data_IF_940216643711
#
_entry.id   IF_940216643711
#
_cell.length_a   1.000
_cell.length_b   1.000
_cell.length_c   1.000
_cell.angle_alpha   90.00
_cell.angle_beta   90.00
_cell.angle_gamma   90.00
#
_symmetry.space_group_name_H-M   'P 1'
#
loop_
_entity.id
_entity.type
_entity.pdbx_description
1 polymer ?
#
# COMPACT_ATOMS: atom_id res chain seq x y z
N UNK A 1 -16.56 29.49 -5.88
CA UNK A 1 -16.90 28.73 -7.12
C UNK A 1 -16.77 27.29 -6.58
N UNK A 2 -18.09 26.62 -6.92
CA UNK A 2 -18.07 25.32 -6.97
C UNK A 2 -16.98 24.64 -7.98
N UNK A 3 -16.08 23.80 -7.00
CA UNK A 3 -14.89 23.23 -7.40
C UNK A 3 -15.46 21.94 -8.19
N UNK A 4 -15.02 21.73 -9.74
CA UNK A 4 -15.72 20.86 -10.42
C UNK A 4 -14.85 19.63 -9.87
N UNK A 5 -16.07 19.06 -9.59
CA UNK A 5 -15.81 17.19 -8.73
C UNK A 5 -15.20 16.72 -9.77
N UNK A 6 -14.04 16.25 -9.47
CA UNK A 6 -13.55 15.15 -10.70
C UNK A 6 -14.31 13.84 -10.94
N UNK A 7 -14.39 13.69 -12.09
CA UNK A 7 -14.93 12.46 -12.63
C UNK A 7 -14.63 11.10 -11.86
N UNK A 8 -13.54 10.95 -11.44
CA UNK A 8 -13.35 9.87 -10.22
C UNK A 8 -13.93 9.92 -8.85
N UNK A 9 -14.86 10.81 -8.43
CA UNK A 9 -15.19 11.17 -6.97
C UNK A 9 -16.62 10.37 -7.24
N UNK A 10 -16.35 9.27 -8.37
CA UNK A 10 -18.30 9.09 -7.89
C UNK A 10 -18.79 8.13 -6.96
N UNK A 11 -19.41 8.26 -5.27
CA UNK A 11 -19.28 7.59 -4.61
C UNK A 11 -20.47 8.06 -3.91
N UNK A 12 -21.00 7.25 -3.33
CA UNK A 12 -22.66 7.40 -2.62
C UNK A 12 -21.75 8.06 -1.01
N UNK A 13 -22.74 9.19 -0.52
CA UNK A 13 -22.38 10.23 0.74
C UNK A 13 -22.75 9.23 1.66
N UNK A 14 -22.26 8.56 2.69
CA UNK A 14 -21.97 8.22 4.11
C UNK A 14 -22.52 8.79 4.91
N UNK A 15 -23.82 8.09 5.75
CA UNK A 15 -24.29 9.01 6.67
C UNK A 15 -23.46 8.53 7.99
N UNK A 16 -23.05 9.54 9.24
CA UNK A 16 -22.77 9.44 10.20
C UNK A 16 -22.61 8.47 11.16
N UNK A 17 -24.21 8.08 10.94
CA UNK A 17 -24.50 6.83 11.77
C UNK A 17 -24.23 5.25 10.95
N UNK A 18 -23.88 4.77 12.20
CA UNK A 18 -23.60 3.17 11.84
C UNK A 18 -22.30 3.02 12.05
N UNK A 19 -21.39 2.42 11.16
CA UNK A 19 -20.43 1.68 11.19
C UNK A 19 -19.02 2.64 10.75
N UNK A 20 -17.76 2.28 11.21
CA UNK A 20 -16.90 2.83 10.03
C UNK A 20 -17.14 3.34 8.98
N UNK A 21 -17.01 4.58 8.22
CA UNK A 21 -16.63 4.63 6.94
C UNK A 21 -15.12 4.81 6.20
N UNK A 22 -15.27 3.82 5.56
CA UNK A 22 -13.77 3.28 5.22
C UNK A 22 -13.81 4.16 4.03
N UNK A 23 -12.63 4.42 2.95
CA UNK A 23 -12.23 5.38 1.96
C UNK A 23 -10.44 4.90 1.63
N UNK A 24 -10.11 4.43 0.29
CA UNK A 24 -9.62 3.79 -0.29
C UNK A 24 -9.29 5.13 -1.50
N UNK A 25 -7.69 5.37 -1.56
CA UNK A 25 -7.27 6.58 -1.95
C UNK A 25 -6.03 6.20 -2.76
N UNK A 26 -5.87 5.46 -4.13
CA UNK A 26 -5.09 5.22 -4.53
C UNK A 26 -3.71 6.39 -5.52
N UNK A 27 -2.86 5.92 -4.96
CA UNK A 27 -1.46 6.89 -6.46
C UNK A 27 -1.21 5.66 -7.21
N UNK A 28 -0.86 6.15 -8.35
CA UNK A 28 -1.03 5.86 -9.24
C UNK A 28 0.12 6.83 -10.50
N UNK A 29 1.41 6.02 -10.81
CA UNK A 29 2.12 6.79 -12.19
C UNK A 29 1.68 6.05 -13.63
N UNK A 30 1.37 7.76 -14.28
CA UNK A 30 1.38 7.25 -15.87
C UNK A 30 2.41 7.51 -16.52
N UNK A 31 3.18 6.81 -16.82
CA UNK A 31 4.48 6.66 -18.17
C UNK A 31 4.24 8.26 -18.53
N UNK A 32 3.31 8.54 -19.66
CA UNK A 32 3.03 9.28 -20.07
C UNK A 32 2.83 11.35 -19.37
N UNK A 33 2.58 10.53 -17.92
CA UNK A 33 2.34 12.06 -17.30
C UNK A 33 3.95 12.27 -16.48
N UNK A 34 5.05 11.99 -17.07
CA UNK A 34 6.50 11.82 -16.52
C UNK A 34 7.36 12.40 -18.03
N UNK A 35 6.47 12.20 -19.49
CA UNK A 35 6.84 12.88 -20.22
C UNK A 35 8.00 11.73 -20.72
N UNK A 36 8.13 10.48 -19.80
CA UNK A 36 9.18 9.90 -20.38
C UNK A 36 8.38 8.53 -21.39
N UNK A 37 9.70 7.77 -21.81
CA UNK A 37 9.13 6.44 -22.53
C UNK A 37 8.59 5.45 -21.85
N UNK A 38 7.98 4.95 -22.17
CA UNK A 38 7.20 3.76 -20.98
C UNK A 38 7.86 2.64 -20.59
N UNK A 39 9.30 2.38 -20.97
CA UNK A 39 10.25 1.36 -20.99
C UNK A 39 11.26 2.24 -20.31
N UNK A 40 11.28 3.35 -20.25
CA UNK A 40 12.28 3.83 -18.66
C UNK A 40 11.71 4.00 -17.56
N UNK A 41 10.07 3.82 -17.41
CA UNK A 41 9.57 4.04 -16.34
C UNK A 41 9.24 1.93 -15.98
N UNK A 42 10.35 1.87 -14.76
CA UNK A 42 10.38 0.49 -14.32
C UNK A 42 9.22 0.46 -13.46
N UNK A 43 8.19 0.66 -13.73
CA UNK A 43 6.82 0.02 -12.73
C UNK A 43 6.69 -0.95 -13.58
N UNK A 44 6.76 -2.16 -12.66
CA UNK A 44 6.43 -3.29 -13.61
C UNK A 44 5.09 -3.60 -13.90
N UNK A 45 4.02 -2.90 -12.92
CA UNK A 45 2.63 -3.26 -13.47
C UNK A 45 1.90 -2.17 -14.51
N UNK A 46 2.58 -1.12 -14.51
CA UNK A 46 1.96 0.11 -15.61
C UNK A 46 2.43 -0.13 -16.77
N UNK A 47 4.32 0.08 -16.91
CA UNK A 47 4.95 0.04 -17.70
C UNK A 47 4.89 -1.27 -18.91
N UNK A 48 5.12 -2.51 -18.30
CA UNK A 48 5.06 -3.43 -18.97
C UNK A 48 3.83 -4.03 -19.54
N UNK A 49 2.57 -3.32 -19.01
CA UNK A 49 0.96 -3.82 -19.33
C UNK A 49 0.85 -2.52 -20.38
N UNK A 50 1.26 -1.08 -20.73
CA UNK A 50 1.15 -0.62 -21.26
C UNK A 50 2.20 -0.31 -22.46
N UNK A 51 3.47 -0.69 -22.84
CA UNK A 51 4.36 -1.27 -23.56
C UNK A 51 3.66 -2.14 -24.69
N UNK A 52 3.18 -3.40 -23.83
CA UNK A 52 2.80 -4.41 -24.11
C UNK A 52 1.49 -4.52 -25.41
N UNK A 53 0.32 -3.19 -24.95
CA UNK A 53 -0.60 -2.96 -24.87
C UNK A 53 -0.54 -1.90 -26.26
N UNK A 54 0.80 -1.10 -26.30
CA UNK A 54 1.04 -0.21 -27.66
C UNK A 54 2.03 -0.97 -28.79
N UNK A 55 2.59 -2.13 -27.78
CA UNK A 55 3.50 -3.02 -29.39
C UNK A 55 2.40 -4.31 -29.47
N UNK A 56 1.67 -4.62 -29.28
CA UNK A 56 0.82 -5.87 -29.12
C UNK A 56 -0.46 -5.57 -29.19
N UNK A 57 -1.32 -4.55 -29.74
CA UNK A 57 -2.63 -3.81 -29.49
C UNK A 57 -3.72 -5.42 -29.73
N UNK A 58 -3.59 -5.98 -30.76
CA UNK A 58 -3.88 -7.46 -31.21
C UNK A 58 -4.20 -8.88 -30.70
N UNK A 59 -2.65 -8.86 -30.23
CA UNK A 59 -1.70 -10.26 -30.39
C UNK A 59 -2.19 -10.48 -28.62
N UNK A 60 -3.37 -10.64 -28.18
CA UNK A 60 -3.56 -10.83 -26.65
C UNK A 60 -3.74 -11.72 -27.14
N UNK A 61 -3.08 -12.87 -26.58
CA UNK A 61 -3.56 -14.17 -26.59
C UNK A 61 -4.02 -14.98 -25.68
N UNK A 62 -5.09 -16.15 -26.21
CA UNK A 62 -6.24 -16.51 -25.16
C UNK A 62 -5.45 -17.19 -23.94
N UNK A 63 -4.37 -17.42 -23.82
CA UNK A 63 -3.36 -17.82 -22.43
C UNK A 63 -3.43 -16.86 -21.49
N UNK A 64 -3.54 -15.50 -21.60
CA UNK A 64 -3.53 -14.57 -21.08
C UNK A 64 -5.25 -14.56 -20.06
N UNK A 65 -5.13 -14.23 -19.28
CA UNK A 65 -6.67 -14.05 -18.00
C UNK A 65 -7.42 -12.85 -18.88
N UNK A 66 -8.25 -12.26 -18.38
CA UNK A 66 -8.60 -11.24 -18.76
C UNK A 66 -8.12 -9.82 -18.22
N UNK A 67 -7.17 -9.99 -17.28
CA UNK A 67 -6.26 -8.80 -16.88
C UNK A 67 -5.31 -8.55 -17.73
N UNK A 68 -5.09 -9.36 -18.86
CA UNK A 68 -4.27 -8.75 -19.99
C UNK A 68 -4.41 -8.45 -20.64
N UNK A 69 -6.10 -8.48 -20.85
CA UNK A 69 -6.69 -7.28 -21.36
C UNK A 69 -7.31 -6.00 -21.20
N UNK A 70 -7.35 -6.41 -20.23
CA UNK A 70 -7.14 -4.78 -19.19
C UNK A 70 -5.87 -4.01 -19.83
N UNK A 71 -6.33 -2.75 -20.65
CA UNK A 71 -5.31 -1.89 -21.42
C UNK A 71 -4.62 -0.52 -20.04
N UNK A 72 -3.50 -0.89 -20.59
CA UNK A 72 -2.73 -0.12 -19.85
C UNK A 72 -2.99 0.18 -18.62
N UNK A 73 -2.87 1.27 -18.00
CA UNK A 73 -3.15 1.83 -16.71
C UNK A 73 -4.64 1.55 -16.21
N UNK A 74 -5.08 1.93 -16.86
CA UNK A 74 -7.16 1.83 -16.32
C UNK A 74 -7.30 0.19 -16.13
N UNK A 75 -6.33 -0.86 -16.89
CA UNK A 75 -6.78 -2.24 -17.10
C UNK A 75 -5.55 -3.09 -15.76
N UNK A 76 -4.98 -2.14 -15.31
CA UNK A 76 -3.86 -2.41 -14.10
C UNK A 76 -4.70 -1.68 -13.02
N UNK A 77 -5.15 -0.88 -12.89
CA UNK A 77 -6.12 0.07 -11.93
C UNK A 77 -7.59 -1.15 -11.56
N UNK A 78 -8.15 -1.38 -12.73
CA UNK A 78 -9.36 -2.81 -12.58
C UNK A 78 -8.55 -3.54 -11.92
N UNK A 79 -7.70 -4.07 -12.17
CA UNK A 79 -6.79 -5.83 -11.79
C UNK A 79 -6.58 -5.41 -9.97
N UNK A 80 -5.92 -3.90 -9.46
CA UNK A 80 -6.45 -3.52 -8.33
C UNK A 80 -7.24 -3.66 -7.49
N UNK A 81 -8.31 -2.65 -8.22
CA UNK A 81 -9.91 -2.49 -7.99
C UNK A 81 -10.10 -3.86 -7.49
N UNK A 82 -10.41 -5.07 -8.29
CA UNK A 82 -10.93 -6.09 -8.57
C UNK A 82 -10.42 -7.22 -7.28
N UNK A 83 -9.12 -7.08 -7.37
CA UNK A 83 -8.24 -7.87 -6.01
C UNK A 83 -8.94 -7.15 -4.80
N UNK A 84 -9.13 -5.89 -4.17
CA UNK A 84 -9.34 -5.38 -3.28
C UNK A 84 -11.07 -5.69 -2.74
N UNK A 85 -12.13 -6.35 -3.81
CA UNK A 85 -13.53 -6.46 -4.00
C UNK A 85 -13.80 -6.94 -2.49
N UNK A 86 -12.63 -8.35 -2.23
CA UNK A 86 -13.51 -9.32 -1.38
C UNK A 86 -12.78 -8.48 0.19
N UNK A 87 -12.01 -7.35 0.16
CA UNK A 87 -12.23 -6.52 1.34
C UNK A 87 -13.34 -5.16 1.33
N UNK A 88 -13.37 -4.90 0.31
CA UNK A 88 -14.55 -3.89 0.51
C UNK A 88 -16.18 -4.21 0.63
N UNK A 89 -16.14 -5.46 -0.10
CA UNK A 89 -17.19 -6.44 0.49
C UNK A 89 -17.52 -6.85 2.11
N UNK A 90 -16.29 -7.35 2.76
CA UNK A 90 -16.70 -7.54 4.11
C UNK A 90 -16.36 -6.20 4.61
N UNK A 91 -15.50 -4.96 4.07
CA UNK A 91 -15.77 -3.83 4.82
C UNK A 91 -17.06 -3.29 5.05
N UNK A 92 -18.19 -3.53 3.75
CA UNK A 92 -19.14 -2.85 3.66
C UNK A 92 -20.27 -4.04 4.36
N UNK A 93 -20.28 -4.88 4.74
CA UNK A 93 -21.12 -6.12 5.37
C UNK A 93 -20.45 -5.74 7.07
N UNK A 94 -19.56 -5.34 7.48
CA UNK A 94 -19.46 -5.03 8.77
C UNK A 94 -19.83 -3.78 8.98
N UNK A 95 -19.65 -2.65 8.37
CA UNK A 95 -19.75 -1.15 9.00
C UNK A 95 -20.80 -0.68 8.41
N UNK A 96 -21.74 -1.26 7.38
CA UNK A 96 -23.02 -1.05 6.83
C UNK A 96 -22.83 0.11 5.93
N UNK A 97 -21.59 0.12 5.52
CA UNK A 97 -21.11 1.33 4.22
C UNK A 97 -20.53 0.72 3.22
N UNK A 98 -21.03 1.12 2.49
CA UNK A 98 -19.56 1.10 0.76
C UNK A 98 -18.40 2.10 1.19
N UNK A 99 -17.96 1.13 0.43
CA UNK A 99 -16.03 1.87 0.82
C UNK A 99 -16.38 2.46 -0.49
N UNK A 100 -15.89 3.81 -0.28
CA UNK A 100 -15.28 4.79 -1.42
C UNK A 100 -13.88 4.33 -1.65
N UNK A 101 -13.86 4.50 -3.03
CA UNK A 101 -12.83 4.13 -3.88
C UNK A 101 -12.19 5.67 -4.34
N UNK A 102 -10.85 6.23 -4.59
CA UNK A 102 -10.47 7.68 -5.01
C UNK A 102 -9.52 7.31 -5.68
N UNK A 103 -8.96 7.73 -6.91
CA UNK A 103 -7.75 7.80 -7.69
C UNK A 103 -6.91 9.09 -8.07
N UNK A 104 -6.26 9.10 -7.47
CA UNK A 104 -4.78 10.26 -8.00
C UNK A 104 -4.76 10.43 -9.19
N UNK A 105 -5.22 11.37 -9.73
CA UNK A 105 -4.78 11.35 -11.21
C UNK A 105 -4.42 13.10 -11.13
N UNK A 106 -2.87 13.04 -11.93
CA UNK A 106 -2.45 14.10 -11.50
C UNK A 106 -2.12 14.73 -13.43
N UNK A 107 -2.74 13.90 -14.51
CA UNK A 107 -2.47 14.19 -15.95
C UNK A 107 -3.32 15.47 -16.24
N UNK A 108 -2.60 16.07 -16.70
CA UNK A 108 -3.42 17.39 -18.01
C UNK A 108 -3.84 18.17 -16.58
N UNK A 109 -3.20 18.54 -15.90
CA UNK A 109 -2.96 19.42 -14.54
C UNK A 109 -4.37 19.27 -13.65
N UNK A 110 -4.99 17.89 -13.99
CA UNK A 110 -6.37 17.76 -12.97
C UNK A 110 -5.58 16.54 -11.58
N UNK A 111 -5.98 17.38 -10.55
CA UNK A 111 -5.73 16.46 -9.81
C UNK A 111 -6.69 16.07 -8.64
N UNK A 112 -6.78 15.04 -7.76
CA UNK A 112 -7.61 14.89 -6.97
C UNK A 112 -6.78 15.16 -5.34
N UNK A 113 -7.01 16.15 -4.77
CA UNK A 113 -6.36 16.28 -3.64
C UNK A 113 -6.81 15.89 -2.59
N UNK A 114 -6.47 15.04 -1.53
CA UNK A 114 -7.25 14.82 -0.04
C UNK A 114 -7.34 16.20 0.45
N UNK A 115 -8.72 16.29 0.78
CA UNK A 115 -9.24 17.26 0.96
C UNK A 115 -10.59 17.13 1.83
N UNK A 116 -11.22 18.30 2.37
CA UNK A 116 -12.37 17.84 3.14
C UNK A 116 -13.75 17.50 2.39
N UNK A 117 -13.70 17.21 0.77
CA UNK A 117 -14.36 16.15 0.17
C UNK A 117 -14.51 15.13 0.31
N UNK A 118 -13.09 14.36 0.61
CA UNK A 118 -12.82 13.22 0.91
C UNK A 118 -13.01 12.47 2.33
N UNK A 119 -12.08 13.97 3.31
CA UNK A 119 -12.18 13.59 4.82
C UNK A 119 -13.02 13.55 5.59
N UNK A 120 -14.09 14.98 4.73
CA UNK A 120 -15.43 15.12 6.03
C UNK A 120 -16.72 13.54 5.95
N UNK A 121 -16.54 12.83 5.02
CA UNK A 121 -17.26 11.62 4.61
C UNK A 121 -16.21 10.23 5.13
N UNK A 122 -15.01 10.59 6.22
CA UNK A 122 -14.14 9.42 5.89
C UNK A 122 -13.73 9.10 7.15
N UNK A 123 -13.78 8.24 7.89
CA UNK A 123 -13.51 7.64 9.29
C UNK A 123 -11.84 7.29 9.24
N UNK A 124 -11.45 5.97 8.22
CA UNK A 124 -10.51 5.44 7.28
C UNK A 124 -10.24 5.82 6.59
N UNK A 125 -9.10 6.27 6.41
CA UNK A 125 -8.36 6.82 4.97
C UNK A 125 -7.52 5.67 4.85
N UNK A 126 -7.30 4.87 3.55
CA UNK A 126 -5.86 4.20 3.40
C UNK A 126 -5.50 4.91 2.27
N UNK A 127 -4.14 5.26 2.38
CA UNK A 127 -3.52 5.43 1.02
C UNK A 127 -2.77 4.63 0.54
N UNK A 128 -3.10 3.76 -0.41
CA UNK A 128 -1.93 3.22 -0.90
C UNK A 128 -1.60 3.94 -2.54
N UNK A 129 -0.08 3.66 -2.02
CA UNK A 129 1.11 3.90 -2.86
C UNK A 129 1.94 2.99 -4.07
N UNK A 130 1.23 3.21 -5.09
CA UNK A 130 1.77 2.66 -6.22
C UNK A 130 2.35 3.94 -7.05
N UNK A 131 2.44 4.94 -6.90
CA UNK A 131 2.97 5.34 -7.71
C UNK A 131 4.41 5.63 -7.60
N UNK A 132 5.32 5.62 -9.03
CA UNK A 132 6.66 5.52 -9.28
C UNK A 132 7.32 7.14 -9.03
N UNK A 133 8.67 7.06 -8.24
CA UNK A 133 9.37 7.98 -7.99
C UNK A 133 9.21 9.02 -9.36
N UNK A 134 9.73 8.75 -11.06
CA UNK A 134 9.74 9.43 -11.69
C UNK A 134 8.57 10.42 -11.98
N UNK A 135 7.74 10.10 -11.67
CA UNK A 135 6.29 10.85 -11.80
C UNK A 135 5.72 12.04 -10.71
N UNK A 136 7.14 12.23 -9.56
CA UNK A 136 7.33 13.24 -8.87
C UNK A 136 6.22 13.65 -8.18
N UNK A 137 4.94 12.51 -7.74
CA UNK A 137 4.04 13.11 -7.60
C UNK A 137 4.25 13.36 -6.06
N UNK A 138 3.58 14.38 -4.85
CA UNK A 138 4.03 14.63 -3.69
C UNK A 138 2.51 15.13 -3.29
N UNK A 139 2.79 14.62 -2.21
CA UNK A 139 1.59 15.37 -1.03
C UNK A 139 1.96 16.91 -1.08
N UNK A 140 0.60 17.48 -1.58
CA UNK A 140 0.72 19.61 -1.45
C UNK A 140 0.93 19.81 0.31
N UNK A 141 1.11 20.49 0.08
CA UNK A 141 1.13 21.52 1.42
C UNK A 141 -0.27 21.45 2.17
N UNK A 142 -1.04 21.90 1.46
CA UNK A 142 -2.75 22.16 1.88
C UNK A 142 -3.22 20.19 2.12
N UNK A 143 -2.86 19.40 1.35
CA UNK A 143 -3.37 17.77 1.79
C UNK A 143 -2.88 17.61 2.95
N UNK A 144 -1.56 17.58 3.27
CA UNK A 144 -1.02 17.84 4.64
C UNK A 144 -1.42 18.26 5.96
N UNK A 145 -1.98 19.79 5.83
CA UNK A 145 -2.49 20.29 6.25
C UNK A 145 -4.17 19.90 6.68
N UNK A 146 -5.31 19.51 5.61
CA UNK A 146 -6.49 18.98 5.94
C UNK A 146 -6.02 17.58 6.62
N UNK A 147 -5.08 16.70 6.21
CA UNK A 147 -4.99 15.41 7.02
C UNK A 147 -4.61 15.82 7.93
N UNK A 148 -3.92 16.35 8.84
CA UNK A 148 -3.57 16.60 10.16
C UNK A 148 -4.82 17.42 10.90
N UNK A 149 -5.42 17.98 10.45
CA UNK A 149 -6.96 18.45 11.07
C UNK A 149 -7.93 17.45 11.23
N UNK A 150 -8.00 16.83 10.12
CA UNK A 150 -9.01 15.73 10.38
C UNK A 150 -8.38 14.45 11.02
N UNK A 151 -7.23 14.33 11.51
CA UNK A 151 -6.20 13.54 12.35
C UNK A 151 -7.14 13.96 14.04
N UNK A 152 -7.37 15.39 13.97
CA UNK A 152 -7.81 15.83 15.02
C UNK A 152 -9.07 15.19 16.10
N UNK A 153 -9.53 14.73 15.16
CA UNK A 153 -11.08 14.36 15.15
C UNK A 153 -10.79 12.66 15.97
N UNK A 154 -11.47 12.18 16.83
CA UNK A 154 -11.36 11.31 17.83
C UNK A 154 -11.80 10.42 16.99
N UNK A 155 -11.35 8.93 16.68
CA UNK A 155 -11.59 7.47 16.16
C UNK A 155 -11.14 7.99 14.44
N UNK A 156 -10.22 8.39 14.14
CA UNK A 156 -10.27 8.59 12.87
C UNK A 156 -8.77 8.26 12.80
N UNK A 157 -8.72 7.08 11.89
CA UNK A 157 -7.07 6.28 11.24
C UNK A 157 -7.01 6.36 9.92
N UNK A 158 -5.29 6.79 9.63
CA UNK A 158 -4.85 6.86 8.71
C UNK A 158 -4.05 5.73 8.33
N UNK A 159 -4.50 4.58 7.40
CA UNK A 159 -3.54 4.32 7.26
C UNK A 159 -2.88 4.08 5.54
N UNK A 160 -1.48 4.55 6.24
CA UNK A 160 -0.13 4.72 4.93
C UNK A 160 0.26 3.19 4.48
N UNK A 161 -0.13 2.92 3.36
CA UNK A 161 0.74 1.21 2.32
C UNK A 161 1.62 1.38 1.76
N UNK A 162 3.08 2.30 1.77
CA UNK A 162 3.74 2.62 0.92
C UNK A 162 4.01 1.44 0.51
N UNK A 163 4.59 1.13 -1.05
CA UNK A 163 5.01 -0.34 -1.52
C UNK A 163 6.41 -0.02 -1.48
N UNK A 164 7.16 -1.07 -1.34
CA UNK A 164 8.70 -1.12 -1.64
C UNK A 164 9.42 -0.61 -2.72
N UNK A 165 10.72 -0.02 -3.01
CA UNK A 165 11.68 -0.28 -3.89
C UNK A 165 12.74 -1.40 -4.22
N UNK A 166 12.24 -2.12 -5.08
CA UNK A 166 13.38 -3.16 -6.00
C UNK A 166 14.39 -2.72 -6.56
N UNK A 167 15.63 -3.38 -5.94
CA UNK A 167 16.89 -2.54 -6.46
C UNK A 167 17.54 -1.22 -6.26
N UNK A 168 17.18 -1.26 -4.95
CA UNK A 168 17.42 0.64 -4.46
C UNK A 168 18.71 0.82 -4.38
N UNK A 169 19.53 0.12 -4.76
CA UNK A 169 21.28 0.51 -4.82
C UNK A 169 21.51 0.84 -6.39
N UNK A 170 22.43 2.00 -6.71
CA UNK A 170 23.19 1.75 -7.67
C UNK A 170 23.87 0.98 -8.33
N UNK A 171 24.36 0.04 -7.54
CA UNK A 171 25.55 -0.90 -7.58
C UNK A 171 24.72 -2.11 -8.56
N UNK A 172 24.52 -2.88 -9.86
CA UNK A 172 24.39 -3.77 -10.87
C UNK A 172 24.00 -5.26 -9.93
N UNK A 173 25.33 -5.10 -8.96
CA UNK A 173 25.78 -6.72 -8.90
C UNK A 173 24.74 -6.74 -7.32
N UNK A 174 24.39 -5.24 -6.26
CA UNK A 174 23.69 -5.67 -5.07
C UNK A 174 22.44 -5.85 -5.85
N UNK A 175 22.19 -5.33 -7.04
CA UNK A 175 20.40 -4.95 -7.48
C UNK A 175 20.04 -6.22 -7.88
N UNK A 176 21.02 -6.82 -8.72
CA UNK A 176 20.70 -8.63 -9.28
C UNK A 176 20.44 -9.08 -8.06
N UNK A 177 21.31 -9.26 -6.85
CA UNK A 177 21.29 -9.79 -5.53
C UNK A 177 19.69 -9.77 -5.38
N UNK A 178 19.25 -8.63 -5.02
CA UNK A 178 18.02 -8.10 -4.57
C UNK A 178 16.85 -8.75 -5.52
N UNK A 179 16.76 -8.63 -6.73
CA UNK A 179 15.92 -9.34 -7.38
C UNK A 179 15.53 -10.69 -7.84
N UNK A 180 17.26 -11.26 -7.26
CA UNK A 180 16.72 -12.41 -7.21
C UNK A 180 16.50 -13.00 -5.90
N UNK A 181 16.36 -12.49 -4.93
CA UNK A 181 15.67 -12.91 -3.43
C UNK A 181 14.10 -12.72 -3.87
N UNK A 182 13.74 -11.66 -4.84
CA UNK A 182 12.14 -11.43 -5.28
C UNK A 182 12.42 -12.37 -6.06
N UNK A 183 12.42 -13.28 -6.93
CA UNK A 183 12.63 -14.45 -7.29
C UNK A 183 12.27 -14.07 -8.99
N UNK A 184 12.90 -12.62 -9.13
CA UNK A 184 12.65 -11.82 -10.21
C UNK A 184 14.35 -11.91 -11.08
N UNK A 185 14.42 -12.57 -11.59
CA UNK A 185 16.04 -12.65 -12.38
C UNK A 185 16.38 -11.74 -13.54
N UNK A 186 15.48 -11.29 -14.04
CA UNK A 186 15.36 -10.75 -15.75
C UNK A 186 15.04 -9.16 -15.37
N UNK A 187 14.77 -8.33 -14.69
CA UNK A 187 14.49 -7.17 -13.62
C UNK A 187 16.17 -6.65 -14.02
N UNK A 188 16.56 -5.60 -14.76
CA UNK A 188 17.50 -4.97 -14.59
C UNK A 188 17.72 -3.30 -14.13
N UNK A 189 16.48 -2.83 -13.96
CA UNK A 189 16.56 -1.40 -13.62
C UNK A 189 15.78 -1.25 -11.97
N UNK A 190 15.74 -0.43 -11.20
CA UNK A 190 15.27 0.04 -9.79
C UNK A 190 13.72 0.32 -10.21
N UNK A 191 12.97 -0.47 -9.69
CA UNK A 191 11.56 -0.01 -9.37
C UNK A 191 11.31 1.02 -8.03
N UNK A 192 11.18 1.78 -8.10
CA UNK A 192 10.58 2.48 -7.08
C UNK A 192 9.49 3.03 -6.94
N UNK A 193 8.50 2.92 -6.08
CA UNK A 193 7.17 3.09 -5.36
C UNK A 193 7.08 3.96 -4.75
N UNK A 194 5.75 4.55 -4.53
CA UNK A 194 5.06 5.73 -3.75
C UNK A 194 5.76 7.24 -3.20
N UNK A 195 6.41 7.60 -4.46
CA UNK A 195 6.87 8.86 -4.01
C UNK A 195 5.71 9.79 -3.34
N UNK A 196 4.67 9.88 -3.85
CA UNK A 196 3.60 10.85 -3.15
C UNK A 196 3.42 10.03 -1.34
N UNK A 197 2.87 8.45 -1.14
CA UNK A 197 2.46 8.07 0.39
C UNK A 197 3.94 8.68 0.96
N UNK A 198 5.29 8.67 0.53
CA UNK A 198 6.12 8.80 1.59
C UNK A 198 7.10 10.65 1.98
N UNK A 199 6.26 11.35 0.55
CA UNK A 199 6.19 12.87 0.83
C UNK A 199 5.38 12.98 2.15
N UNK A 200 3.52 12.44 1.77
CA UNK A 200 2.74 12.74 2.83
C UNK A 200 3.44 12.09 3.97
N UNK A 201 3.70 11.05 4.19
CA UNK A 201 4.85 10.56 5.62
C UNK A 201 5.73 11.70 5.92
N UNK A 202 6.33 11.87 5.02
CA UNK A 202 7.68 13.03 5.70
C UNK A 202 6.98 14.37 5.86
N UNK A 203 5.76 14.59 5.35
CA UNK A 203 4.85 15.96 5.87
C UNK A 203 4.13 15.54 7.47
N UNK A 204 4.04 14.44 7.28
CA UNK A 204 3.41 14.30 9.06
C UNK A 204 4.15 13.64 10.26
N UNK A 205 5.75 14.14 9.81
CA UNK A 205 6.19 13.86 10.60
C UNK A 205 6.44 12.34 11.28
N UNK A 206 6.07 11.10 10.23
CA UNK A 206 6.32 9.94 10.29
C UNK A 206 7.51 9.60 10.31
N UNK A 207 8.30 8.72 11.44
CA UNK A 207 9.08 8.57 11.72
C UNK A 207 9.60 6.83 11.11
N UNK A 208 9.12 6.90 9.96
CA UNK A 208 9.27 5.67 9.20
C UNK A 208 9.46 5.73 7.76
N UNK A 209 10.76 4.86 7.49
CA UNK A 209 10.45 4.63 5.48
C UNK A 209 10.83 3.32 5.47
N UNK A 210 10.39 3.21 4.15
CA UNK A 210 10.55 1.87 3.50
C UNK A 210 11.20 1.70 1.99
N UNK A 211 12.26 1.07 2.25
CA UNK A 211 13.57 1.20 1.11
C UNK A 211 13.26 -0.50 0.63
N UNK A 212 13.47 -1.08 1.31
CA UNK A 212 13.76 -2.61 1.33
C UNK A 212 12.34 -3.71 0.70
N UNK A 213 12.38 -4.04 -0.17
CA UNK A 213 11.72 -5.77 -0.40
C UNK A 213 11.74 -6.16 0.06
N UNK A 214 11.43 -7.26 0.84
CA UNK A 214 11.44 -8.63 0.73
C UNK A 214 10.85 -9.94 1.05
N UNK A 215 11.29 -10.47 0.95
CA UNK A 215 10.48 -12.17 0.78
C UNK A 215 9.80 -12.27 1.86
N UNK A 216 9.00 -13.04 2.29
CA UNK A 216 8.21 -13.45 3.12
C UNK A 216 8.52 -15.11 3.54
N UNK A 217 9.31 -15.31 4.43
CA UNK A 217 9.41 -16.90 4.67
C UNK A 217 8.65 -17.95 4.71
N UNK A 218 8.57 -18.83 4.45
CA UNK A 218 7.77 -20.42 4.25
C UNK A 218 8.33 -21.39 5.41
N UNK A 219 7.58 -21.85 5.89
CA UNK A 219 7.15 -23.29 6.71
C UNK A 219 8.30 -23.82 6.62
N UNK A 220 9.00 -24.31 7.12
CA UNK A 220 10.44 -24.96 6.84
C UNK A 220 9.79 -26.45 6.36
N UNK A 221 10.26 -26.90 5.15
CA UNK A 221 9.30 -28.17 4.65
C UNK A 221 8.06 -27.87 3.67
N UNK A 222 8.44 -26.83 3.44
CA UNK A 222 6.57 -26.32 2.14
C UNK A 222 7.71 -25.50 1.45
N UNK A 223 6.76 -25.57 0.62
CA UNK A 223 6.71 -24.47 -0.43
C UNK A 223 5.85 -23.07 -0.86
N UNK A 224 4.31 -23.05 -0.08
CA UNK A 224 3.91 -22.29 0.04
C UNK A 224 3.20 -21.85 1.18
N UNK A 225 3.35 -22.32 2.16
CA UNK A 225 3.03 -22.31 3.80
C UNK A 225 3.57 -21.28 4.31
N UNK A 226 3.37 -19.82 4.46
CA UNK A 226 3.98 -18.71 4.62
C UNK A 226 4.04 -18.47 6.48
N UNK A 227 5.44 -17.90 6.56
CA UNK A 227 5.73 -18.51 8.37
C UNK A 227 4.67 -17.20 9.09
N UNK A 228 4.29 -17.69 10.12
CA UNK A 228 3.37 -16.77 10.86
C UNK A 228 4.56 -15.73 10.92
N UNK A 229 3.60 -14.60 11.43
CA UNK A 229 4.11 -13.13 11.95
C UNK A 229 4.21 -13.42 13.11
N UNK A 230 5.33 -12.56 13.42
CA UNK A 230 5.69 -12.07 15.58
C UNK A 230 5.22 -11.26 15.72
N UNK A 231 3.74 -11.23 16.00
CA UNK A 231 2.90 -10.72 16.72
C UNK A 231 3.45 -9.70 18.18
N UNK A 232 3.10 -8.57 18.50
CA UNK A 232 3.25 -7.97 20.15
C UNK A 232 2.24 -7.45 20.54
N UNK A 233 1.32 -8.46 20.83
CA UNK A 233 -0.28 -8.95 20.75
C UNK A 233 -0.60 -7.33 22.10
N UNK A 234 0.55 -7.75 23.17
CA UNK A 234 0.25 -6.71 24.12
C UNK A 234 0.51 -5.09 24.00
N UNK A 235 0.98 -4.85 22.83
CA UNK A 235 0.86 -3.48 22.25
C UNK A 235 0.18 -2.82 21.52
N UNK A 236 -0.66 -4.38 21.02
CA UNK A 236 -2.07 -3.72 20.24
C UNK A 236 -3.39 -3.63 20.90
N UNK A 237 -3.57 -2.31 21.32
CA UNK A 237 -4.37 -1.77 21.80
C UNK A 237 -5.70 -1.89 20.86
N UNK A 238 -5.84 -1.56 19.45
CA UNK A 238 -6.50 -1.50 18.76
C UNK A 238 -7.18 -2.99 18.05
N UNK A 239 -6.59 -3.95 18.66
CA UNK A 239 -6.81 -5.23 18.23
C UNK A 239 -6.36 -5.88 16.87
N UNK A 240 -5.71 -5.22 16.06
CA UNK A 240 -5.17 -5.63 14.53
C UNK A 240 -4.87 -7.04 14.44
N UNK A 241 -4.60 -7.35 15.30
CA UNK A 241 -3.57 -8.61 15.35
C UNK A 241 -4.62 -9.92 16.22
N UNK A 242 -5.72 -9.62 16.53
CA UNK A 242 -6.82 -10.42 16.82
C UNK A 242 -6.96 -11.46 16.03
N UNK A 243 -6.63 -12.96 16.14
CA UNK A 243 -6.81 -14.09 15.34
C UNK A 243 -5.93 -14.15 13.78
N UNK A 244 -5.21 -13.04 13.93
CA UNK A 244 -4.33 -12.76 12.76
C UNK A 244 -2.90 -13.39 13.07
N UNK A 245 -2.50 -14.48 12.33
CA UNK A 245 -1.30 -15.63 12.45
C UNK A 245 -0.62 -15.48 11.07
N UNK A 246 -1.01 -14.96 9.77
CA UNK A 246 0.20 -14.87 8.89
C UNK A 246 -0.37 -14.12 7.96
N UNK A 247 0.28 -12.90 7.20
CA UNK A 247 0.22 -12.32 6.05
C UNK A 247 0.10 -12.71 4.86
N UNK A 248 0.28 -12.09 3.41
CA UNK A 248 -0.09 -12.50 2.58
C UNK A 248 1.55 -13.26 1.90
N UNK A 249 1.60 -13.89 0.91
CA UNK A 249 2.45 -14.34 0.07
C UNK A 249 2.92 -13.33 -0.91
N UNK A 250 3.01 -12.16 -0.90
CA UNK A 250 3.27 -11.52 -1.80
C UNK A 250 4.84 -11.45 -1.69
N UNK A 251 5.78 -11.74 -2.76
CA UNK A 251 7.18 -12.01 -3.09
C UNK A 251 8.26 -11.28 -2.41
N UNK A 252 7.63 -10.05 -2.06
CA UNK A 252 8.59 -8.76 -2.14
C UNK A 252 7.89 -7.35 -1.05
N UNK A 253 7.37 -8.18 0.08
CA UNK A 253 6.91 -7.19 1.16
C UNK A 253 8.03 -5.98 1.65
N UNK A 254 7.14 -5.07 1.76
CA UNK A 254 8.12 -3.61 2.43
C UNK A 254 8.36 -3.78 3.63
N UNK A 255 10.13 -3.73 4.05
CA UNK A 255 10.22 -3.26 5.48
C UNK A 255 9.79 -2.19 5.66
N UNK A 256 9.28 -1.76 6.98
CA UNK A 256 9.37 -0.75 7.36
C UNK A 256 10.10 0.35 8.57
N UNK A 257 11.18 0.27 8.39
CA UNK A 257 12.60 0.79 9.15
C UNK A 257 12.16 2.64 10.13
N UNK A 258 12.58 2.10 11.26
CA UNK A 258 12.05 3.01 11.80
C UNK A 258 13.17 4.20 11.65
N UNK A 259 13.34 5.78 12.04
CA UNK A 259 13.73 6.52 12.03
C UNK A 259 14.58 7.41 13.30
N UNK A 260 13.42 6.51 14.50
CA UNK A 260 13.35 7.08 15.69
C UNK A 260 13.20 5.36 16.66
N UNK A 261 13.44 5.49 18.02
CA UNK A 261 13.47 4.11 18.68
C UNK A 261 11.76 4.02 18.55
N UNK A 262 11.31 2.63 18.70
CA UNK A 262 10.15 2.29 19.53
C UNK A 262 9.75 2.93 20.99
N UNK A 263 9.06 3.80 20.87
CA UNK A 263 8.25 4.06 22.18
C UNK A 263 6.56 4.12 22.36
N UNK A 264 5.90 4.82 23.18
CA UNK A 264 4.60 4.76 23.69
C UNK A 264 4.05 5.19 22.19
N UNK A 265 4.75 6.38 21.24
CA UNK A 265 4.70 6.77 20.34
C UNK A 265 4.25 6.28 19.05
N UNK A 266 5.31 5.15 19.01
CA UNK A 266 5.89 4.31 17.84
C UNK A 266 5.90 3.07 18.18
N UNK A 267 5.13 2.01 17.58
CA UNK A 267 5.53 0.68 18.13
C UNK A 267 5.12 -0.16 16.62
N UNK A 268 5.84 -1.31 16.66
CA UNK A 268 5.98 -2.54 15.86
C UNK A 268 5.25 -3.09 16.64
N UNK A 269 3.62 -3.42 15.90
CA UNK A 269 3.22 -4.87 16.22
C UNK A 269 3.03 -5.89 15.31
N UNK A 270 3.89 -5.86 14.15
CA UNK A 270 3.96 -7.19 13.82
C UNK A 270 5.04 -7.33 12.57
N UNK A 271 6.09 -8.16 12.98
CA UNK A 271 7.49 -8.71 12.07
C UNK A 271 7.27 -9.98 11.36
N UNK A 272 7.51 -9.71 10.49
CA UNK A 272 7.66 -10.83 9.45
C UNK A 272 9.00 -11.68 9.24
N UNK A 273 8.86 -12.72 9.83
CA UNK A 273 9.75 -14.05 8.70
C UNK A 273 10.56 -13.59 7.90
N UNK A 274 11.90 -13.24 7.11
CA UNK A 274 12.39 -13.29 6.17
C UNK A 274 12.93 -14.38 5.65
N UNK A 275 12.89 -14.70 4.08
CA UNK A 275 13.51 -15.69 3.32
C UNK A 275 15.01 -15.62 3.45
N UNK A 276 15.55 -16.92 4.03
CA UNK A 276 17.20 -16.61 4.10
C UNK A 276 18.04 -17.47 3.30
N UNK A 277 17.00 -18.61 2.86
CA UNK A 277 17.76 -19.37 1.46
C UNK A 277 17.81 -18.75 0.34
N UNK A 278 18.09 -17.29 0.40
CA UNK A 278 18.11 -16.08 -0.78
C UNK A 278 18.76 -15.11 -0.30
N UNK A 279 20.13 -14.95 -0.64
CA UNK A 279 20.90 -13.85 -0.17
C UNK A 279 19.63 -12.18 -0.50
N UNK A 280 20.36 -11.78 0.47
CA UNK A 280 19.84 -10.23 0.19
C UNK A 280 20.78 -9.19 1.32
N UNK A 281 21.31 -8.21 1.05
CA UNK A 281 21.91 -7.19 2.29
C UNK A 281 21.27 -7.69 3.23
N UNK A 282 19.76 -7.26 3.87
CA UNK A 282 19.20 -7.05 4.71
C UNK A 282 19.42 -8.18 5.63
N UNK A 283 19.27 -9.63 5.29
CA UNK A 283 19.59 -10.95 5.64
C UNK A 283 21.25 -10.79 6.39
N UNK A 284 22.13 -10.62 5.10
CA UNK A 284 23.71 -10.78 4.86
C UNK A 284 23.84 -9.53 6.07
N UNK A 285 23.20 -8.43 6.73
CA UNK A 285 23.27 -8.02 7.77
C UNK A 285 22.94 -8.89 9.50
N UNK A 286 22.71 -10.14 9.30
CA UNK A 286 22.00 -10.47 10.46
C UNK A 286 20.78 -10.60 10.79
N UNK A 287 19.90 -9.50 10.14
CA UNK A 287 18.13 -9.69 10.46
C UNK A 287 17.42 -10.74 9.79
N UNK A 288 16.43 -11.70 10.57
CA UNK A 288 15.96 -12.30 10.44
C UNK A 288 14.66 -12.18 10.22
N UNK A 289 14.15 -11.04 10.23
CA UNK A 289 12.58 -10.31 10.46
C UNK A 289 12.88 -8.97 10.36
N UNK A 290 11.43 -8.66 9.62
CA UNK A 290 11.12 -7.33 8.82
C UNK A 290 9.90 -6.70 9.29
N UNK A 291 10.06 -5.08 9.69
CA UNK A 291 8.58 -4.88 10.42
C UNK A 291 8.11 -4.74 9.46
N UNK A 292 6.61 -5.20 9.79
CA UNK A 292 5.70 -5.17 8.22
C UNK A 292 4.23 -5.02 9.09
N UNK A 293 3.96 -4.47 9.97
CA UNK A 293 2.73 -3.78 10.68
C UNK A 293 3.19 -2.90 11.89
N UNK A 294 2.87 -1.18 11.71
CA UNK A 294 3.55 -0.07 12.70
C UNK A 294 2.48 0.28 13.02
N UNK A 295 2.15 1.08 14.14
CA UNK A 295 0.95 1.75 14.92
C UNK A 295 1.84 2.92 15.58
N UNK A 296 1.13 4.26 14.97
CA UNK A 296 1.87 5.19 15.59
C UNK A 296 0.49 5.67 16.78
N UNK A 297 -0.11 5.17 17.64
CA UNK A 297 -0.93 5.84 18.80
C UNK A 297 -1.48 7.04 19.04
N UNK A 298 -2.81 7.62 19.26
CA UNK A 298 -2.80 9.05 19.25
C UNK A 298 -1.81 9.88 20.10
N UNK A 299 -1.46 10.86 20.41
CA UNK A 299 -0.52 11.93 20.81
C UNK A 299 -1.15 12.62 21.66
N UNK A 300 -0.97 13.64 22.40
CA UNK A 300 -1.34 15.28 22.98
C UNK A 300 -1.38 16.41 21.68
N UNK A 301 -0.68 15.61 20.74
CA UNK A 301 -1.11 16.67 19.34
C UNK A 301 -1.73 16.34 18.40
N UNK A 302 -2.41 14.54 17.94
CA UNK A 302 -3.52 14.18 17.30
C UNK A 302 -3.97 12.69 18.13
N UNK A 303 -5.51 13.43 17.58
CA UNK A 303 -6.22 12.19 18.59
C UNK A 303 -6.58 11.04 17.71
N UNK A 304 -6.17 11.23 16.08
CA UNK A 304 -6.14 10.10 14.97
C UNK A 304 -5.22 8.96 15.33
N UNK A 305 -5.30 7.05 14.98
CA UNK A 305 -4.03 6.76 14.69
C UNK A 305 -3.33 6.93 13.16
N UNK A 306 -2.37 6.38 13.42
CA UNK A 306 -1.64 6.49 12.09
C UNK A 306 -1.09 4.57 11.90
N UNK A 307 -1.74 3.89 10.97
CA UNK A 307 -0.85 2.89 10.72
C UNK A 307 0.10 2.30 9.34
N UNK A 308 0.82 1.62 9.36
CA UNK A 308 1.60 1.39 8.21
C UNK A 308 1.43 -0.24 7.93
N UNK A 309 1.15 -0.41 6.63
CA UNK A 309 0.96 -1.85 6.27
C UNK A 309 1.15 -1.99 5.01
N UNK A 310 1.71 -2.56 4.05
CA UNK A 310 1.70 -2.71 2.95
C UNK A 310 -0.12 -3.20 2.17
N UNK A 311 -0.03 -2.22 0.89
CA UNK A 311 -1.21 -2.64 0.26
C UNK A 311 -1.92 -3.76 0.16
N UNK A 312 -0.53 -4.94 -0.05
CA UNK A 312 -0.93 -6.36 -1.06
C UNK A 312 -1.79 -7.08 -0.12
N UNK A 313 -1.49 -6.22 1.46
CA UNK A 313 -2.35 -6.91 2.35
C UNK A 313 -3.81 -7.35 2.48
N UNK A 314 -4.53 -6.47 1.85
CA UNK A 314 -5.97 -5.84 1.27
C UNK A 314 -6.24 -6.76 0.13
N UNK A 315 -5.66 -7.66 -0.85
CA UNK A 315 -6.21 -8.79 -2.01
C UNK A 315 -6.20 -10.09 -1.47
N UNK A 316 -6.45 -10.47 -2.82
CA UNK A 316 -6.74 -11.71 -2.31
C UNK A 316 -5.77 -12.47 -3.29
N UNK A 317 -4.84 -11.63 -4.09
CA UNK A 317 -4.28 -12.38 -5.36
C UNK A 317 -3.14 -12.97 -4.50
N UNK A 318 -2.66 -12.93 -3.01
CA UNK A 318 -1.08 -13.49 -2.95
C UNK A 318 -1.43 -14.07 -1.68
N UNK A 319 -2.48 -15.07 -1.59
CA UNK A 319 -3.04 -16.59 -0.12
C UNK A 319 -2.96 -15.64 1.08
N UNK A 320 -3.01 -16.57 1.81
CA UNK A 320 -2.91 -15.76 3.24
C UNK A 320 -4.44 -15.42 3.72
N UNK A 321 -5.67 -15.62 2.57
CA UNK A 321 -6.66 -14.49 2.78
C UNK A 321 -7.71 -14.86 4.11
N UNK A 322 -7.62 -16.19 4.85
CA UNK A 322 -8.20 -16.30 5.61
C UNK A 322 -7.98 -15.70 7.37
N UNK A 323 -6.29 -15.62 7.45
CA UNK A 323 -5.55 -14.75 8.29
C UNK A 323 -5.92 -13.29 7.94
N UNK A 324 -5.86 -12.56 6.72
CA UNK A 324 -6.07 -11.62 6.33
C UNK A 324 -7.32 -11.04 6.32
N UNK A 325 -8.58 -11.81 6.60
CA UNK A 325 -9.99 -11.43 6.94
C UNK A 325 -10.37 -11.24 8.17
N UNK A 326 -9.30 -11.82 9.09
CA UNK A 326 -9.75 -11.12 10.22
C UNK A 326 -8.62 -9.68 10.52
N UNK A 327 -7.31 -9.28 10.10
CA UNK A 327 -7.04 -8.26 10.02
C UNK A 327 -7.75 -7.21 8.87
N UNK A 328 -8.33 -7.70 8.59
CA UNK A 328 -9.91 -6.34 7.45
C UNK A 328 -10.52 -6.08 8.49
N UNK A 329 -11.37 -7.19 9.10
CA UNK A 329 -12.23 -7.33 9.88
C UNK A 329 -12.24 -6.25 10.93
N UNK A 330 -11.03 -6.85 11.65
CA UNK A 330 -9.75 -5.72 12.84
C UNK A 330 -10.00 -4.46 12.26
N UNK A 331 -9.60 -4.06 11.30
CA UNK A 331 -9.44 -2.57 11.02
C UNK A 331 -10.50 -1.73 10.71
N UNK A 332 -11.43 -2.28 10.13
CA UNK A 332 -12.93 -1.89 10.49
C UNK A 332 -14.01 -1.73 11.31
N UNK A 333 -13.17 -2.80 12.42
CA UNK A 333 -14.59 -2.91 13.13
C UNK A 333 -13.90 -1.65 14.57
N UNK A 334 -12.50 -1.22 14.38
CA UNK A 334 -11.64 -0.24 15.42
C UNK A 334 -12.93 0.43 15.93
N UNK A 335 -12.91 0.82 17.08
CA UNK A 335 -13.51 1.68 17.94
C UNK A 335 -13.53 3.62 17.67
N UNK A 336 -14.33 4.03 16.65
CA UNK A 336 -14.27 5.50 16.90
C UNK A 336 -13.93 6.13 18.41
#
# INVERSE_FOLDING_TARGET
MSSARTYNQDHIARPHSGGRRVSIYWTWSYPWEAQRDPRELDNRFSTMTEVRQAAWPTYETPEYDIGHFLQGIDGTLELFHRSTLAFQELAGSVTGHPVAVFQRIDQAGYRLPIDDRILDDTDTLMVFGLDHVIGEQEAAPEEIEAIQQWLQRDGTCLLLAPHHDVGFTDDLAQRQIEYLHHGDPLVPRQQRFSQYTRSLMKGLGVPVRNTWGLRPAVVEGTTNQIAPVSGVRDLDALGLLNNVTTFNFHPHLPHYELTAPESDALRVLARQPVELSRPHPFTEAGNREFNALIWLPPTGERAGDIVLIDSTHFTTLFGGTDSLRNLWHNLVSMRG
#
